data_IF_083856217385
#
_entry.id   IF_083856217385
#
_cell.length_a   1.000
_cell.length_b   1.000
_cell.length_c   1.000
_cell.angle_alpha   90.00
_cell.angle_beta   90.00
_cell.angle_gamma   90.00
#
_symmetry.space_group_name_H-M   'P 1'
#
loop_
_entity.id
_entity.type
_entity.pdbx_description
1 polymer ?
#
# COMPACT_ATOMS: atom_id res chain seq x y z
N UNK A 1 -8.26 15.87 35.29
CA UNK A 1 -7.77 14.32 33.63
C UNK A 1 -8.71 14.40 32.84
N UNK A 2 -8.43 14.81 31.58
CA UNK A 2 -9.11 14.18 30.62
C UNK A 2 -8.47 12.46 30.08
N UNK A 3 -8.73 11.91 29.83
CA UNK A 3 -8.30 10.08 29.46
C UNK A 3 -8.73 10.03 27.96
N UNK A 4 -7.45 10.47 27.50
CA UNK A 4 -7.49 10.32 25.86
C UNK A 4 -8.53 8.96 25.80
N UNK A 5 -8.81 8.59 24.27
CA UNK A 5 -9.90 7.49 24.35
C UNK A 5 -8.95 6.32 24.19
N UNK A 6 -9.11 5.82 24.85
CA UNK A 6 -8.70 4.21 24.94
C UNK A 6 -8.61 3.02 24.34
N UNK A 7 -8.20 2.77 23.61
CA UNK A 7 -8.40 1.37 22.69
C UNK A 7 -7.92 0.32 23.73
N UNK A 8 -9.23 -0.64 23.77
CA UNK A 8 -9.29 -1.81 24.69
C UNK A 8 -8.75 -3.06 24.00
N UNK A 9 -8.40 -3.89 23.80
CA UNK A 9 -8.49 -5.45 23.00
C UNK A 9 -8.97 -6.44 23.39
N UNK A 10 -9.45 -6.72 22.93
CA UNK A 10 -10.35 -8.14 23.81
C UNK A 10 -9.75 -9.55 23.93
N UNK A 11 -10.08 -10.82 24.92
CA UNK A 11 -8.86 -11.66 25.65
C UNK A 11 -8.15 -12.31 24.41
N UNK A 12 -7.06 -12.87 24.17
CA UNK A 12 -5.94 -13.37 22.72
C UNK A 12 -5.98 -12.11 21.69
N UNK A 13 -6.30 -11.17 21.55
CA UNK A 13 -6.15 -10.57 20.72
C UNK A 13 -4.70 -9.75 20.89
N UNK A 14 -4.17 -9.36 19.63
CA UNK A 14 -3.17 -8.79 20.00
C UNK A 14 -2.95 -7.80 18.36
N UNK A 15 -2.16 -6.93 18.22
CA UNK A 15 -2.45 -5.54 16.73
C UNK A 15 -0.40 -5.57 16.25
N UNK A 16 -0.87 -5.95 15.18
CA UNK A 16 0.48 -5.62 14.13
C UNK A 16 -0.25 -4.25 13.28
N UNK A 17 1.16 -3.62 13.09
CA UNK A 17 0.71 -2.63 12.32
C UNK A 17 1.14 -2.31 10.90
N UNK A 18 2.20 -3.73 10.63
CA UNK A 18 2.75 -3.77 9.66
C UNK A 18 2.52 -3.38 8.00
N UNK A 19 1.43 -3.32 7.93
CA UNK A 19 0.80 -3.04 6.63
C UNK A 19 -0.30 -1.99 6.44
N UNK A 20 0.90 -1.02 7.37
CA UNK A 20 -0.21 0.13 7.39
C UNK A 20 0.95 1.28 8.16
N UNK A 21 2.21 0.70 8.69
CA UNK A 21 2.85 1.60 9.44
C UNK A 21 3.92 2.33 8.69
N UNK A 22 4.50 1.98 7.57
CA UNK A 22 5.49 2.60 6.61
C UNK A 22 4.78 3.42 5.93
N UNK A 23 4.13 3.53 5.61
CA UNK A 23 2.84 4.53 4.62
C UNK A 23 2.35 5.31 5.60
N UNK A 24 2.38 5.32 6.85
CA UNK A 24 1.59 6.37 8.04
C UNK A 24 3.00 7.19 8.28
N UNK A 25 4.20 6.29 8.29
CA UNK A 25 5.73 7.13 8.42
C UNK A 25 6.20 7.90 7.51
N UNK A 26 5.84 7.65 6.04
CA UNK A 26 6.24 8.51 4.79
C UNK A 26 5.07 9.39 4.78
N UNK A 27 3.83 9.22 5.29
CA UNK A 27 3.19 10.51 5.39
C UNK A 27 3.46 11.16 6.78
N UNK A 28 4.12 11.10 7.69
CA UNK A 28 4.30 11.84 8.32
C UNK A 28 5.93 12.82 8.33
N UNK A 29 6.64 12.30 7.36
CA UNK A 29 8.12 12.76 7.01
C UNK A 29 7.42 13.90 5.62
N UNK A 30 6.61 13.43 4.98
CA UNK A 30 6.01 14.09 3.85
C UNK A 30 5.40 15.45 4.32
N UNK A 31 4.50 15.29 5.22
CA UNK A 31 3.97 16.13 5.66
C UNK A 31 5.15 17.30 6.58
N UNK A 32 6.80 16.72 7.50
CA UNK A 32 7.13 17.59 7.76
C UNK A 32 8.12 18.65 7.06
N UNK A 33 8.18 18.05 5.77
CA UNK A 33 9.08 18.46 4.55
C UNK A 33 8.30 19.86 3.86
N UNK A 34 6.60 19.30 4.09
CA UNK A 34 5.74 20.69 3.54
C UNK A 34 5.65 21.82 4.51
N UNK A 35 5.36 21.37 5.70
CA UNK A 35 5.75 22.42 6.88
C UNK A 35 7.21 23.00 7.10
N UNK A 36 8.65 22.59 6.73
CA UNK A 36 9.37 23.14 6.34
C UNK A 36 9.64 24.57 5.09
N UNK A 37 8.37 24.49 4.32
CA UNK A 37 8.70 24.93 3.36
C UNK A 37 9.01 24.58 1.74
N UNK A 38 9.18 22.82 1.74
CA UNK A 38 9.87 22.39 0.60
C UNK A 38 7.89 22.47 -0.25
N UNK A 39 8.91 22.75 -1.68
CA UNK A 39 7.54 22.30 -2.51
C UNK A 39 7.31 21.04 -3.59
N UNK A 40 8.58 20.29 -3.66
CA UNK A 40 8.63 19.43 -4.12
C UNK A 40 9.99 18.20 -3.38
N UNK A 41 9.22 17.02 -2.87
CA UNK A 41 9.63 16.20 -2.18
C UNK A 41 9.51 14.62 -2.69
N UNK A 42 10.06 13.73 -2.91
CA UNK A 42 9.80 12.45 -3.05
C UNK A 42 10.26 11.41 -1.59
N UNK A 43 9.43 10.86 -0.43
CA UNK A 43 9.63 10.09 0.11
C UNK A 43 9.32 8.77 -0.02
N UNK A 44 10.82 7.68 0.56
CA UNK A 44 10.47 6.40 0.12
C UNK A 44 10.99 6.03 1.33
N UNK A 45 10.43 4.80 2.26
CA UNK A 45 10.17 4.15 3.47
C UNK A 45 9.56 3.08 3.64
N UNK A 46 9.77 2.52 1.62
CA UNK A 46 9.11 1.11 1.42
C UNK A 46 8.02 1.61 0.36
N UNK A 47 7.56 2.68 0.65
CA UNK A 47 6.05 3.41 0.22
C UNK A 47 6.84 4.79 -0.27
N UNK A 48 6.17 5.01 -1.56
CA UNK A 48 5.98 6.44 -1.93
C UNK A 48 5.39 7.38 -1.59
N UNK A 49 5.74 8.66 -1.30
CA UNK A 49 4.73 9.76 -1.01
C UNK A 49 5.31 10.76 -1.43
N UNK A 50 4.62 11.24 -2.50
CA UNK A 50 5.19 12.84 -2.91
C UNK A 50 4.02 14.03 -2.48
N UNK A 51 5.04 14.99 -2.40
CA UNK A 51 4.93 16.25 -1.71
C UNK A 51 4.46 17.26 -2.85
N UNK A 52 4.84 16.70 -3.94
CA UNK A 52 4.63 17.52 -5.07
C UNK A 52 5.10 16.83 -6.64
N UNK A 53 5.69 17.53 -7.79
CA UNK A 53 6.20 16.60 -8.83
C UNK A 53 6.41 17.07 -9.80
N UNK A 54 6.43 16.13 -10.86
CA UNK A 54 5.94 14.77 -11.17
C UNK A 54 7.83 13.93 -10.91
N UNK A 55 7.52 13.22 -9.97
CA UNK A 55 8.45 12.05 -9.94
C UNK A 55 8.04 10.67 -10.57
N UNK A 56 8.77 10.21 -11.27
CA UNK A 56 9.02 8.87 -11.70
C UNK A 56 9.23 7.96 -10.97
N UNK A 57 7.92 6.96 -10.13
CA UNK A 57 8.77 5.27 -9.79
C UNK A 57 8.32 4.01 -10.02
N UNK A 58 8.88 3.22 -10.39
CA UNK A 58 8.93 1.76 -11.15
C UNK A 58 8.01 0.99 -10.21
N UNK A 59 6.81 0.30 -10.77
CA UNK A 59 6.61 -0.95 -10.11
C UNK A 59 6.95 -2.22 -10.50
N UNK A 60 7.57 -3.06 -9.29
CA UNK A 60 8.56 -3.87 -9.97
C UNK A 60 7.64 -5.28 -9.11
N UNK A 61 7.48 -6.60 -9.67
CA UNK A 61 7.14 -7.79 -9.34
C UNK A 61 8.88 -8.49 -9.25
N UNK A 62 8.83 -9.16 -8.10
CA UNK A 62 10.05 -9.72 -7.88
C UNK A 62 10.52 -10.53 -8.71
N UNK A 63 9.86 -11.29 -9.53
CA UNK A 63 9.62 -12.66 -10.67
C UNK A 63 10.31 -11.43 -12.33
N UNK A 64 9.36 -10.63 -12.54
CA UNK A 64 8.83 -10.20 -14.02
C UNK A 64 10.17 -9.06 -13.97
N UNK A 65 10.36 -8.50 -12.43
CA UNK A 65 11.24 -6.74 -12.56
C UNK A 65 9.89 -6.02 -12.89
N UNK A 66 10.47 -4.69 -13.37
CA UNK A 66 9.46 -3.68 -13.59
C UNK A 66 8.54 -3.49 -14.73
N UNK A 67 7.30 -3.73 -14.13
CA UNK A 67 6.06 -4.29 -14.69
C UNK A 67 5.22 -2.84 -15.42
N UNK A 68 5.70 -1.62 -14.72
CA UNK A 68 5.28 -0.31 -14.64
C UNK A 68 6.00 1.02 -14.55
N UNK A 69 5.58 2.06 -15.03
CA UNK A 69 5.95 3.19 -14.26
C UNK A 69 4.85 4.02 -14.09
N UNK A 70 5.18 4.67 -13.06
CA UNK A 70 4.08 6.09 -12.58
C UNK A 70 4.74 6.80 -12.38
N UNK A 71 3.87 8.00 -12.46
CA UNK A 71 4.17 9.54 -12.10
C UNK A 71 3.32 9.95 -11.01
N UNK A 72 4.03 10.04 -9.77
CA UNK A 72 3.53 10.73 -8.80
C UNK A 72 3.55 12.62 -8.49
N UNK A 73 2.43 13.43 -8.15
CA UNK A 73 2.31 14.94 -8.06
C UNK A 73 1.43 14.58 -7.14
N UNK A 74 2.36 15.29 -5.89
CA UNK A 74 1.53 15.41 -4.65
C UNK A 74 1.06 14.17 -4.25
N UNK A 75 0.81 12.77 -4.62
CA UNK A 75 0.18 11.58 -4.27
C UNK A 75 0.96 10.35 -3.85
N UNK A 76 0.76 9.61 -3.70
CA UNK A 76 1.59 8.64 -2.79
C UNK A 76 0.94 6.77 -3.28
N UNK A 77 2.10 5.84 -3.49
CA UNK A 77 2.10 4.44 -4.06
C UNK A 77 2.38 3.78 -3.19
N UNK A 78 1.93 2.45 -2.96
CA UNK A 78 2.30 1.51 -2.10
C UNK A 78 2.37 -0.07 -3.32
N UNK A 79 3.50 -0.74 -2.73
CA UNK A 79 3.03 -1.83 -3.69
C UNK A 79 3.60 -3.27 -2.47
N UNK A 80 2.89 -4.10 -2.40
CA UNK A 80 2.71 -5.61 -2.05
C UNK A 80 3.18 -6.86 -2.34
N UNK A 81 4.35 -7.57 -2.45
CA UNK A 81 4.07 -8.52 -3.24
C UNK A 81 4.44 -9.83 -2.20
N UNK A 82 3.02 -10.74 -2.16
CA UNK A 82 3.48 -11.45 -1.09
C UNK A 82 4.62 -12.75 -1.13
N UNK A 83 5.08 -12.98 -2.09
CA UNK A 83 6.17 -13.67 -2.56
C UNK A 83 7.57 -12.95 -2.05
N UNK A 84 7.73 -11.40 -2.01
CA UNK A 84 9.06 -10.89 -1.78
C UNK A 84 9.63 -10.85 0.13
N UNK A 85 8.49 -11.49 0.42
CA UNK A 85 8.95 -11.94 2.06
C UNK A 85 8.66 -13.05 2.24
N UNK A 86 9.08 -14.02 3.06
CA UNK A 86 7.95 -15.48 3.05
C UNK A 86 8.48 -15.90 4.86
N UNK A 87 7.73 -16.11 5.50
CA UNK A 87 7.76 -16.52 6.94
C UNK A 87 7.32 -18.34 7.11
N UNK A 88 9.16 -18.71 6.55
CA UNK A 88 8.96 -20.41 6.85
C UNK A 88 7.98 -20.87 5.28
N UNK A 89 7.23 -21.26 5.22
CA UNK A 89 6.22 -22.13 3.75
C UNK A 89 5.30 -21.17 3.65
N UNK A 90 4.83 -19.89 4.35
CA UNK A 90 3.53 -18.84 4.29
C UNK A 90 3.70 -17.49 3.87
N UNK A 91 2.82 -17.10 3.13
CA UNK A 91 3.24 -16.21 2.87
C UNK A 91 3.39 -14.85 3.89
N UNK A 92 3.86 -13.85 4.23
CA UNK A 92 3.48 -12.83 5.43
C UNK A 92 2.03 -11.71 5.15
N UNK A 93 2.00 -11.93 4.20
CA UNK A 93 0.16 -11.26 4.29
C UNK A 93 -0.96 -12.81 4.37
N UNK A 94 -1.42 -12.46 5.35
CA UNK A 94 -2.39 -13.36 5.86
C UNK A 94 -3.95 -12.79 5.95
N UNK A 95 -4.71 -13.80 5.18
CA UNK A 95 -5.70 -13.60 4.85
C UNK A 95 -6.75 -14.12 6.45
N UNK A 96 -7.67 -13.27 7.23
CA UNK A 96 -8.05 -12.93 8.18
C UNK A 96 -9.29 -14.25 8.73
N UNK A 97 -9.55 -14.92 7.41
CA UNK A 97 -10.67 -16.08 7.35
C UNK A 97 -9.50 -17.57 6.33
N UNK A 98 -8.28 -16.81 6.23
CA UNK A 98 -7.45 -18.03 5.71
C UNK A 98 -7.42 -18.05 4.47
N UNK A 99 -7.80 -17.02 3.95
CA UNK A 99 -7.61 -16.34 2.37
C UNK A 99 -5.57 -16.64 2.08
N UNK A 100 -5.62 -17.39 0.89
CA UNK A 100 -4.06 -17.08 -0.18
C UNK A 100 -4.52 -15.58 -0.79
N UNK A 101 -3.02 -15.30 -0.93
CA UNK A 101 -2.90 -14.26 -2.10
C UNK A 101 -3.25 -14.52 -3.39
N UNK A 102 -4.25 -14.02 -4.24
CA UNK A 102 -4.41 -14.03 -5.27
C UNK A 102 -3.56 -13.36 -6.76
N UNK A 103 -2.95 -12.42 -5.89
CA UNK A 103 -1.68 -12.13 -7.08
C UNK A 103 -0.32 -11.84 -6.94
N UNK A 104 1.09 -11.47 -7.92
CA UNK A 104 2.19 -11.71 -7.18
C UNK A 104 2.57 -10.54 -6.57
N UNK A 105 1.77 -9.84 -7.57
CA UNK A 105 2.04 -8.05 -7.18
C UNK A 105 1.10 -7.39 -7.03
N UNK A 106 0.36 -6.06 -6.22
CA UNK A 106 -0.63 -5.42 -6.13
C UNK A 106 0.18 -3.98 -5.76
N UNK A 107 -0.11 -2.76 -6.33
CA UNK A 107 0.44 -1.42 -6.43
C UNK A 107 -0.98 -0.52 -6.26
N UNK A 108 -0.91 0.07 -4.71
CA UNK A 108 -2.13 1.22 -4.89
C UNK A 108 -1.19 2.77 -5.07
N UNK A 109 -2.52 3.26 -5.54
CA UNK A 109 -1.68 4.99 -5.73
C UNK A 109 -3.09 5.32 -4.94
N UNK A 110 -2.70 6.74 -4.32
CA UNK A 110 -3.79 7.16 -3.33
C UNK A 110 -3.13 8.73 -3.35
N UNK A 111 -4.18 9.50 -2.64
CA UNK A 111 -3.51 10.65 -2.01
C UNK A 111 -2.87 10.68 -0.46
N UNK A 112 -2.70 9.46 -0.20
CA UNK A 112 -1.76 9.76 1.41
C UNK A 112 -1.24 8.09 1.58
N UNK A 113 0.24 7.90 2.18
CA UNK A 113 0.93 6.05 1.93
C UNK A 113 0.04 5.73 2.89
N UNK A 114 -0.22 5.63 4.06
CA UNK A 114 -0.49 5.13 4.59
C UNK A 114 -1.92 4.30 3.97
N UNK A 115 -3.00 4.74 3.22
CA UNK A 115 -4.17 3.88 2.53
C UNK A 115 -3.49 3.13 1.71
N UNK A 116 -2.10 3.84 0.73
CA UNK A 116 -1.89 2.80 -0.10
C UNK A 116 -1.10 1.56 0.81
N UNK A 117 -0.08 1.69 1.39
CA UNK A 117 -0.23 0.54 1.98
C UNK A 117 -1.34 -0.29 2.53
N UNK A 118 -1.73 -0.14 3.52
CA UNK A 118 -3.02 -0.83 3.77
C UNK A 118 -3.79 -1.24 2.41
N UNK A 119 -4.19 -0.52 1.55
CA UNK A 119 -4.78 -0.58 0.36
C UNK A 119 -4.36 -1.98 -0.44
N UNK A 120 -3.01 -2.02 -0.71
CA UNK A 120 -2.14 -2.82 -1.40
C UNK A 120 -2.09 -4.43 -0.95
N UNK A 121 -1.86 -4.22 0.64
CA UNK A 121 -2.00 -5.84 1.90
C UNK A 121 -2.85 -6.11 1.32
N UNK A 122 -4.52 -5.19 1.46
CA UNK A 122 -5.23 -5.87 1.54
C UNK A 122 -6.15 -6.62 -0.10
N UNK A 123 -5.42 -6.06 -0.90
CA UNK A 123 -5.70 -6.18 -2.39
C UNK A 123 -4.99 -7.02 -2.67
N UNK A 124 -3.98 -7.58 -1.89
CA UNK A 124 -3.10 -9.24 -2.54
C UNK A 124 -4.64 -10.24 -1.86
N UNK A 125 -5.52 -9.65 -1.13
CA UNK A 125 -6.45 -11.52 -0.82
C UNK A 125 -7.89 -10.84 -1.72
N UNK A 126 -7.95 -10.20 -2.66
CA UNK A 126 -9.27 -9.69 -2.96
C UNK A 126 -9.04 -10.05 -4.66
N UNK A 127 -10.44 -10.30 -4.89
CA UNK A 127 -10.55 -10.78 -6.11
C UNK A 127 -10.18 -9.66 -7.46
N UNK A 128 -10.24 -9.46 -8.65
CA UNK A 128 -10.50 -8.25 -9.50
C UNK A 128 -11.74 -7.32 -8.98
N UNK A 129 -13.09 -8.17 -9.06
CA UNK A 129 -14.24 -7.19 -8.88
C UNK A 129 -14.23 -6.86 -7.42
N UNK A 130 -13.56 -7.65 -6.50
CA UNK A 130 -13.79 -7.08 -5.25
C UNK A 130 -12.82 -5.78 -5.26
N UNK A 131 -11.84 -5.80 -5.97
CA UNK A 131 -11.37 -4.19 -6.19
C UNK A 131 -11.91 -3.46 -6.45
N UNK A 132 -12.58 -3.68 -7.71
CA UNK A 132 -13.30 -2.37 -8.68
C UNK A 132 -14.58 -2.00 -7.79
N UNK A 133 -15.26 -3.12 -6.92
CA UNK A 133 -16.54 -2.36 -5.74
C UNK A 133 -16.07 -1.66 -5.09
N UNK A 134 -14.66 -1.64 -4.41
CA UNK A 134 -13.71 -1.26 -3.39
C UNK A 134 -13.86 0.37 -4.19
N UNK A 135 -13.17 -0.20 -4.89
CA UNK A 135 -12.43 2.04 -5.30
C UNK A 135 -14.21 2.72 -5.83
N UNK A 136 -14.73 2.21 -6.27
CA UNK A 136 -15.91 2.39 -6.41
C UNK A 136 -16.38 3.11 -5.60
N UNK A 137 -16.10 2.73 -4.15
CA UNK A 137 -16.95 2.97 -2.95
C UNK A 137 -16.04 3.94 -2.00
N UNK A 138 -14.97 4.11 -2.21
CA UNK A 138 -14.31 4.36 -1.63
C UNK A 138 -13.55 5.78 -1.82
N UNK A 139 -13.57 7.00 -1.80
CA UNK A 139 -12.72 8.25 -2.57
C UNK A 139 -11.13 8.09 -1.77
N UNK A 140 -10.56 8.44 -2.65
CA UNK A 140 -8.85 9.09 -2.67
C UNK A 140 -8.10 7.72 -3.24
N UNK A 141 -9.01 6.78 -3.33
CA UNK A 141 -8.01 5.81 -3.79
C UNK A 141 -8.13 5.89 -5.60
N UNK A 142 -6.85 5.73 -6.45
CA UNK A 142 -7.02 6.72 -7.59
C UNK A 142 -6.44 5.57 -8.76
N UNK A 143 -5.40 4.84 -8.31
CA UNK A 143 -5.32 3.26 -9.67
C UNK A 143 -4.66 2.03 -8.78
N UNK A 144 -5.51 1.09 -9.34
CA UNK A 144 -4.58 0.21 -8.74
C UNK A 144 -3.86 -1.23 -10.04
N UNK A 145 -2.50 -1.46 -9.81
CA UNK A 145 -1.89 -2.17 -10.76
C UNK A 145 -2.01 -3.61 -10.36
N UNK A 146 -2.49 -4.24 -11.02
CA UNK A 146 -2.25 -5.87 -10.06
C UNK A 146 -1.58 -6.55 -11.09
N UNK A 147 -0.93 -7.98 -10.89
CA UNK A 147 -0.02 -8.30 -11.19
C UNK A 147 -0.26 -10.20 -10.97
N UNK A 148 -0.66 -11.04 -12.09
CA UNK A 148 -1.56 -11.89 -11.72
C UNK A 148 -0.38 -13.48 -11.41
N UNK A 149 -0.21 -14.60 -11.33
CA UNK A 149 0.65 -15.77 -10.91
C UNK A 149 1.00 -15.93 -12.41
N UNK A 150 0.33 -15.63 -13.27
CA UNK A 150 0.79 -16.21 -15.13
C UNK A 150 1.70 -14.39 -15.56
N UNK A 151 1.42 -13.41 -14.72
CA UNK A 151 2.44 -12.68 -15.00
C UNK A 151 1.69 -11.67 -15.60
N UNK A 152 0.48 -11.76 -16.11
CA UNK A 152 -0.44 -10.60 -17.09
C UNK A 152 -0.94 -9.84 -15.76
N UNK A 153 -0.79 -8.35 -16.64
CA UNK A 153 -0.39 -7.16 -15.59
C UNK A 153 -2.17 -6.28 -16.00
N UNK A 154 -2.98 -6.49 -14.69
CA UNK A 154 -3.99 -5.43 -14.73
C UNK A 154 -3.91 -4.11 -14.06
N UNK A 155 -4.91 -3.28 -14.90
CA UNK A 155 -4.57 -2.09 -14.10
C UNK A 155 -6.64 -1.45 -13.77
N UNK A 156 -6.65 -0.84 -12.70
CA UNK A 156 -8.42 -1.18 -11.72
C UNK A 156 -8.16 0.80 -11.74
#
# INVERSE_FOLDING_TARGET
MRFDPSIRLGKGQALTFNGIAQGYAADRVRHLLGKAGYAQALVEMGEFAALGGPFSVSIEDPVLGQVAIRRLTGTAIATSSPSAMRLGDVFHILGPHGERPCWSTISVETEDAAMADGFSTAFCLMTADEIRTTLSRIGGLMRVTAVDAAGDVSTF
#
